data_IF_552271911036
#
_entry.id   IF_552271911036
#
_cell.length_a   1.000
_cell.length_b   1.000
_cell.length_c   1.000
_cell.angle_alpha   90.00
_cell.angle_beta   90.00
_cell.angle_gamma   90.00
#
_symmetry.space_group_name_H-M   'P 1'
#
loop_
_entity.id
_entity.type
_entity.pdbx_description
1 polymer ?
#
# COMPACT_ATOMS: atom_id res chain seq x y z
N UNK A 1 -7.98 -20.80 2.78
CA UNK A 1 -7.09 -20.61 4.04
C UNK A 1 -5.66 -20.47 3.90
N UNK A 2 -5.53 -21.97 2.96
CA UNK A 2 -3.73 -22.28 2.45
C UNK A 2 -3.18 -21.41 2.06
N UNK A 3 -3.45 -20.26 1.52
CA UNK A 3 -2.72 -19.11 1.04
C UNK A 3 -2.23 -17.62 2.35
N UNK A 4 -3.13 -17.98 3.21
CA UNK A 4 -2.93 -16.70 4.25
C UNK A 4 -1.65 -16.36 4.78
N UNK A 5 -0.86 -17.80 5.18
CA UNK A 5 0.45 -17.37 5.30
C UNK A 5 1.46 -16.74 4.56
N UNK A 6 1.06 -17.50 3.40
CA UNK A 6 2.15 -16.23 2.08
C UNK A 6 2.05 -15.22 1.65
N UNK A 7 0.68 -14.83 1.83
CA UNK A 7 0.16 -13.46 1.37
C UNK A 7 0.66 -12.85 2.76
N UNK A 8 0.32 -12.96 3.93
CA UNK A 8 1.17 -12.57 5.29
C UNK A 8 2.57 -12.01 4.74
N UNK A 9 3.75 -13.40 4.53
CA UNK A 9 4.61 -13.17 4.62
C UNK A 9 5.37 -12.22 3.37
N UNK A 10 4.39 -12.15 1.99
CA UNK A 10 5.12 -11.03 0.85
C UNK A 10 4.80 -9.91 1.20
N UNK A 11 3.17 -9.56 2.58
CA UNK A 11 3.44 -8.17 3.28
C UNK A 11 4.31 -7.70 4.12
N UNK A 12 5.14 -8.39 4.56
CA UNK A 12 6.20 -8.32 5.28
C UNK A 12 7.37 -8.23 4.70
N UNK A 13 7.59 -8.74 3.25
CA UNK A 13 8.75 -8.94 2.62
C UNK A 13 9.03 -7.24 1.73
N UNK A 14 7.25 -6.88 1.56
CA UNK A 14 6.87 -5.78 0.83
C UNK A 14 7.28 -4.39 2.33
N UNK A 15 7.08 -4.59 3.24
CA UNK A 15 7.91 -3.59 3.82
C UNK A 15 8.91 -3.33 4.35
N UNK A 16 9.48 -4.71 4.52
CA UNK A 16 11.19 -4.77 4.69
C UNK A 16 12.11 -4.00 3.41
N UNK A 17 11.34 -4.14 2.23
CA UNK A 17 12.19 -3.98 0.95
C UNK A 17 11.63 -2.61 0.91
N UNK A 18 10.61 -1.64 1.27
CA UNK A 18 10.00 -0.30 0.93
C UNK A 18 11.05 0.68 2.25
N UNK A 19 11.37 -0.02 3.21
CA UNK A 19 12.52 0.50 4.35
C UNK A 19 14.11 0.66 3.74
N UNK A 20 14.14 -0.60 3.29
CA UNK A 20 15.71 -0.67 2.67
C UNK A 20 15.77 0.22 1.89
N UNK A 21 14.75 0.11 0.83
CA UNK A 21 14.67 1.26 -0.86
C UNK A 21 14.89 2.33 0.27
N UNK A 22 14.06 2.82 0.82
CA UNK A 22 14.33 4.36 1.82
C UNK A 22 15.60 4.17 2.40
N UNK A 23 16.56 3.72 2.56
CA UNK A 23 17.70 3.71 3.37
C UNK A 23 19.56 3.87 2.18
N UNK A 24 18.98 3.69 0.86
CA UNK A 24 19.62 3.66 0.02
C UNK A 24 20.30 5.30 -0.53
N UNK A 25 20.61 5.89 0.31
CA UNK A 25 21.05 7.62 0.51
C UNK A 25 22.25 7.55 -1.00
N UNK A 26 22.29 6.56 -1.88
CA UNK A 26 23.00 6.43 -3.10
C UNK A 26 21.73 6.59 -4.00
N UNK A 27 20.79 6.58 -4.14
CA UNK A 27 19.90 6.54 -4.64
C UNK A 27 18.78 7.12 -4.28
N UNK A 28 19.06 8.63 -4.57
CA UNK A 28 17.81 9.64 -3.88
C UNK A 28 15.94 9.22 -4.18
N UNK A 29 16.01 9.22 -5.57
CA UNK A 29 14.70 8.22 -6.45
C UNK A 29 14.05 6.63 -5.29
N UNK A 30 15.00 6.12 -5.06
CA UNK A 30 14.58 5.16 -4.02
C UNK A 30 14.36 5.67 -2.59
N UNK A 31 15.18 6.86 -2.03
CA UNK A 31 14.14 7.28 -1.17
C UNK A 31 12.95 7.71 -1.11
N UNK A 32 12.66 8.47 -2.20
CA UNK A 32 11.51 9.09 -2.22
C UNK A 32 10.31 8.17 -2.81
N UNK A 33 10.67 6.89 -3.31
CA UNK A 33 9.78 6.28 -3.76
C UNK A 33 9.11 5.07 -2.69
N UNK A 34 10.03 4.99 -1.48
CA UNK A 34 10.02 4.89 -0.02
C UNK A 34 8.66 5.20 0.63
N UNK A 35 9.07 6.37 0.21
CA UNK A 35 8.09 7.57 1.65
C UNK A 35 5.90 7.08 0.86
N UNK A 36 6.37 6.35 -0.73
CA UNK A 36 4.65 6.65 -0.99
C UNK A 36 3.42 5.78 -0.16
N UNK A 37 2.33 6.10 0.20
CA UNK A 37 1.48 5.22 0.83
C UNK A 37 0.45 4.64 -0.06
N UNK A 38 0.27 4.86 -1.38
CA UNK A 38 -0.35 4.36 -2.01
C UNK A 38 0.14 2.61 -2.26
N UNK A 39 0.93 2.07 -2.44
CA UNK A 39 1.64 0.56 -2.27
C UNK A 39 1.03 0.43 -1.32
N UNK A 40 1.40 0.90 0.05
CA UNK A 40 0.90 -0.18 1.48
C UNK A 40 -0.77 -0.09 0.90
N UNK A 41 -1.78 0.65 0.96
CA UNK A 41 -3.40 0.44 0.88
C UNK A 41 -3.39 -0.78 -0.55
N UNK A 42 -2.38 -0.95 -1.40
CA UNK A 42 -2.42 -1.68 -2.67
C UNK A 42 -2.36 -3.19 -1.74
N UNK A 43 -1.52 -3.27 -0.66
CA UNK A 43 -1.29 -4.91 -0.15
C UNK A 43 -2.44 -5.12 0.62
N UNK A 44 -3.06 -4.45 1.40
CA UNK A 44 -4.16 -4.68 2.35
C UNK A 44 -5.31 -4.78 0.77
N UNK A 45 -5.68 -4.35 0.01
CA UNK A 45 -6.75 -4.53 -1.33
C UNK A 45 -6.41 -5.96 -1.59
N UNK A 46 -5.10 -6.23 -2.48
CA UNK A 46 -4.53 -7.37 -3.19
C UNK A 46 -5.20 -8.73 -2.46
N UNK A 47 -4.62 -8.29 -0.93
CA UNK A 47 -4.67 -9.28 0.17
C UNK A 47 -6.40 -9.84 0.51
N UNK A 48 -7.54 -8.87 0.35
CA UNK A 48 -8.92 -8.96 0.43
C UNK A 48 -9.48 -9.74 -1.13
N UNK A 49 -8.41 -9.49 -2.47
CA UNK A 49 -8.82 -9.63 -3.39
C UNK A 49 -8.59 -11.63 -3.40
N UNK A 50 -7.95 -11.78 -2.36
CA UNK A 50 -7.60 -13.61 -2.31
C UNK A 50 -8.80 -14.59 -1.39
N UNK A 51 -9.55 -13.73 -0.62
CA UNK A 51 -10.72 -14.13 0.46
C UNK A 51 -12.34 -14.37 -0.74
N UNK A 52 -12.96 -15.63 -0.18
CA UNK A 52 -14.25 -15.36 -0.02
C UNK A 52 -15.42 -14.85 0.72
N UNK A 53 -14.96 -14.20 2.01
CA UNK A 53 -15.58 -13.65 2.61
C UNK A 53 -15.37 -12.39 3.33
N UNK A 54 -16.16 -11.38 3.00
CA UNK A 54 -16.00 -9.81 3.45
C UNK A 54 -15.58 -10.04 5.07
N UNK A 55 -15.98 -10.56 6.16
CA UNK A 55 -15.09 -10.67 7.49
C UNK A 55 -13.78 -10.94 6.99
N UNK A 56 -13.37 -12.19 6.47
CA UNK A 56 -11.81 -13.20 6.23
C UNK A 56 -10.92 -11.80 5.17
N UNK A 57 -11.64 -11.25 4.78
CA UNK A 57 -11.25 -10.09 3.66
C UNK A 57 -10.30 -8.90 4.50
N UNK A 58 -11.57 -8.33 5.00
CA UNK A 58 -11.09 -7.40 6.08
C UNK A 58 -9.92 -8.10 7.02
N UNK A 59 -9.68 -9.14 7.81
CA UNK A 59 -9.27 -9.58 8.70
C UNK A 59 -7.61 -9.44 7.99
N UNK A 60 -7.64 -10.39 6.89
CA UNK A 60 -6.56 -10.20 6.05
C UNK A 60 -5.76 -9.03 5.82
N UNK A 61 -6.38 -8.09 5.30
CA UNK A 61 -5.99 -6.79 5.10
C UNK A 61 -5.44 -6.07 6.33
N UNK A 62 -6.38 -6.10 7.17
CA UNK A 62 -5.51 -5.79 8.81
C UNK A 62 -3.91 -6.43 9.05
N UNK A 63 -3.99 -7.79 9.12
CA UNK A 63 -2.83 -8.65 9.24
C UNK A 63 -1.81 -8.41 8.36
N UNK A 64 -2.09 -8.00 6.82
CA UNK A 64 -0.97 -7.56 5.86
C UNK A 64 -0.18 -6.07 6.20
N UNK A 65 -1.42 -5.44 6.32
CA UNK A 65 -1.10 -4.06 6.84
C UNK A 65 0.12 -4.21 8.10
N UNK A 66 -0.35 -4.74 9.03
CA UNK A 66 0.28 -4.70 10.41
C UNK A 66 1.61 -5.94 10.03
N UNK A 67 1.66 -6.94 9.33
CA UNK A 67 2.87 -7.95 8.90
C UNK A 67 4.06 -6.63 7.92
N UNK A 68 3.24 -5.52 7.04
CA UNK A 68 4.26 -4.67 6.21
C UNK A 68 4.86 -4.04 6.98
N UNK A 69 4.13 -3.24 8.34
CA UNK A 69 4.84 -2.26 9.11
C UNK A 69 5.57 -3.61 10.07
N UNK A 70 5.80 -4.20 10.80
CA UNK A 70 6.31 -5.19 11.32
C UNK A 70 7.57 -5.81 10.32
N UNK A 71 7.42 -6.26 9.07
CA UNK A 71 8.61 -6.02 8.18
C UNK A 71 9.59 -4.89 8.02
N UNK A 72 8.73 -3.79 7.96
CA UNK A 72 9.39 -2.24 8.20
C UNK A 72 10.18 -1.85 9.27
N UNK A 73 9.65 -1.94 10.12
CA UNK A 73 10.37 -2.11 11.46
C UNK A 73 11.44 -2.95 11.50
N UNK A 74 10.94 -4.29 11.46
CA UNK A 74 12.35 -5.22 11.59
C UNK A 74 13.72 -4.71 10.91
N UNK A 75 13.07 -4.00 9.23
CA UNK A 75 14.16 -3.79 8.34
C UNK A 75 15.32 -2.51 9.69
N UNK A 76 13.96 -1.46 9.85
CA UNK A 76 14.84 -0.43 10.62
C UNK A 76 15.61 -0.75 11.84
N UNK A 77 15.75 -1.65 12.89
CA UNK A 77 16.00 -1.64 13.88
C UNK A 77 17.12 -2.98 13.43
N UNK A 78 17.22 -3.20 12.37
CA UNK A 78 17.99 -4.08 11.70
C UNK A 78 19.37 -4.10 11.79
N UNK A 79 20.59 -4.59 12.21
CA UNK A 79 22.39 -4.66 11.70
C UNK A 79 21.87 -4.22 10.48
N UNK A 80 21.64 -4.33 9.60
CA UNK A 80 21.59 -3.89 8.07
C UNK A 80 21.65 -2.46 7.43
N UNK A 81 20.40 -1.93 8.68
CA UNK A 81 20.05 -0.42 9.12
C UNK A 81 21.74 0.29 9.57
N UNK A 82 22.66 -0.18 10.04
CA UNK A 82 23.38 -0.24 11.17
C UNK A 82 22.55 0.03 12.75
N UNK A 83 21.72 0.11 12.67
CA UNK A 83 20.96 0.15 13.77
C UNK A 83 20.82 -1.79 14.89
N UNK A 84 20.84 -1.48 15.93
CA UNK A 84 20.25 -2.20 17.22
C UNK A 84 19.01 -2.77 17.83
N UNK A 85 18.57 -3.96 17.68
CA UNK A 85 17.26 -4.09 18.58
C UNK A 85 17.40 -3.95 19.78
N UNK A 86 16.63 -2.85 20.00
CA UNK A 86 16.88 -2.82 21.54
C UNK A 86 15.32 -1.99 22.34
N UNK A 87 15.32 -2.48 23.86
CA UNK A 87 13.62 -1.98 23.73
C UNK A 87 13.71 -0.32 23.76
N UNK A 88 14.41 0.58 23.82
CA UNK A 88 14.64 1.97 23.85
C UNK A 88 14.24 2.32 22.56
N UNK A 89 14.94 1.52 21.39
CA UNK A 89 14.72 1.72 19.71
C UNK A 89 12.91 1.12 19.45
N UNK A 90 12.70 0.24 20.13
CA UNK A 90 11.26 -0.22 19.84
C UNK A 90 9.95 0.55 20.19
N UNK A 91 10.52 0.92 21.36
CA UNK A 91 9.98 2.43 22.17
C UNK A 91 9.55 3.55 21.32
N UNK A 92 11.04 3.79 20.96
CA UNK A 92 11.11 4.93 19.85
C UNK A 92 9.76 5.13 18.83
N UNK A 93 10.64 3.86 18.12
CA UNK A 93 9.63 3.59 16.96
C UNK A 93 8.33 3.64 16.69
N UNK A 94 7.39 3.06 18.26
CA UNK A 94 6.23 2.63 18.46
C UNK A 94 5.76 4.25 18.42
N UNK A 95 6.44 5.12 18.85
CA UNK A 95 6.41 6.18 19.58
C UNK A 95 5.96 7.16 18.24
N UNK A 96 7.47 7.16 17.54
CA UNK A 96 6.91 8.16 16.14
C UNK A 96 6.06 7.59 14.95
N UNK A 97 5.73 6.45 15.20
CA UNK A 97 4.79 6.26 13.82
C UNK A 97 3.20 5.64 14.88
N UNK A 98 3.25 5.96 16.26
CA UNK A 98 1.66 5.92 16.41
C UNK A 98 0.79 6.41 15.65
N UNK A 99 0.79 7.01 14.46
CA UNK A 99 -0.51 8.00 13.35
C UNK A 99 -0.31 6.81 12.95
N UNK A 100 1.01 6.11 12.13
CA UNK A 100 0.85 5.08 11.34
C UNK A 100 -0.06 3.57 10.97
N UNK A 101 0.01 3.73 12.71
CA UNK A 101 -0.50 2.39 13.57
C UNK A 101 -1.85 2.50 13.19
N UNK A 102 -2.36 3.92 13.86
CA UNK A 102 -3.63 4.25 13.84
C UNK A 102 -4.11 4.27 12.78
N UNK A 103 -3.71 4.44 11.65
CA UNK A 103 -4.17 4.38 10.21
C UNK A 103 -4.16 3.28 9.24
N UNK A 104 -3.19 2.20 10.24
CA UNK A 104 -3.28 0.46 9.87
C UNK A 104 -4.59 0.02 10.08
N UNK A 105 -4.89 0.30 11.22
CA UNK A 105 -5.89 -0.28 11.74
C UNK A 105 -7.70 0.24 10.84
N UNK A 106 -7.31 1.35 10.19
CA UNK A 106 -8.14 1.47 9.96
C UNK A 106 -8.31 1.31 7.90
N UNK A 107 -7.39 1.64 7.40
CA UNK A 107 -7.14 1.33 6.15
C UNK A 107 -7.07 0.09 6.15
N UNK A 108 -6.31 -0.86 6.32
CA UNK A 108 -5.98 -2.55 6.09
C UNK A 108 -7.17 -3.27 6.07
N UNK A 109 -8.09 -3.44 7.29
CA UNK A 109 -9.53 -3.73 7.15
C UNK A 109 -10.13 -3.23 5.99
N UNK A 110 -10.29 -1.56 5.39
CA UNK A 110 -11.22 -0.98 4.35
C UNK A 110 -10.91 -1.87 3.30
N UNK A 111 -9.38 -1.30 3.13
CA UNK A 111 -8.63 -2.05 1.75
C UNK A 111 -9.09 -3.59 1.82
N UNK A 112 -8.56 -4.33 2.56
CA UNK A 112 -9.32 -5.82 2.52
C UNK A 112 -10.43 -6.09 2.39
N UNK A 113 -11.20 -5.39 2.36
CA UNK A 113 -12.67 -5.12 2.36
C UNK A 113 -13.14 -5.17 0.76
N UNK A 114 -13.01 -3.74 0.57
CA UNK A 114 -13.11 -2.89 -0.80
C UNK A 114 -12.30 -4.14 -2.25
N UNK A 115 -11.11 -4.86 -1.47
CA UNK A 115 -10.62 -6.03 -2.51
C UNK A 115 -11.51 -6.95 -2.91
N UNK A 116 -12.03 -7.70 -1.61
CA UNK A 116 -13.04 -8.88 -1.88
C UNK A 116 -14.16 -8.73 -2.48
N UNK A 117 -14.82 -6.93 -2.19
CA UNK A 117 -16.06 -6.55 -2.75
C UNK A 117 -16.07 -6.44 -4.17
N UNK A 118 -14.78 -5.55 -4.67
CA UNK A 118 -14.16 -5.36 -6.04
C UNK A 118 -14.36 -7.04 -6.83
N UNK A 119 -13.40 -8.10 -6.06
CA UNK A 119 -13.86 -9.33 -6.90
C UNK A 119 -15.30 -9.92 -6.89
N UNK A 120 -15.75 -10.12 -5.70
CA UNK A 120 -17.40 -11.07 -6.33
C UNK A 120 -18.32 -10.16 -6.14
N UNK A 121 -18.45 -8.93 -6.52
CA UNK A 121 -19.47 -8.05 -6.53
C UNK A 121 -19.14 -7.34 -7.85
N UNK A 122 -18.04 -7.30 -8.43
CA UNK A 122 -17.45 -5.95 -9.05
C UNK A 122 -17.63 -4.75 -8.76
N UNK A 123 -17.51 -4.10 -7.06
CA UNK A 123 -17.34 -3.16 -7.04
C UNK A 123 -16.10 -2.55 -7.07
N UNK A 124 -16.90 -1.52 -8.10
CA UNK A 124 -15.15 -0.31 -9.12
C UNK A 124 -14.59 0.39 -7.66
N UNK A 125 -15.74 1.24 -6.86
CA UNK A 125 -15.43 2.24 -6.48
C UNK A 125 -14.10 1.93 -5.28
N UNK A 126 -13.65 1.14 -5.09
CA UNK A 126 -12.61 0.48 -4.29
C UNK A 126 -11.03 0.44 -4.86
N UNK A 127 -11.18 -0.15 -5.72
CA UNK A 127 -10.47 0.12 -7.43
C UNK A 127 -9.68 1.28 -7.65
N UNK A 128 -11.15 2.36 -7.45
CA UNK A 128 -10.89 3.49 -8.26
C UNK A 128 -10.58 4.12 -6.98
N UNK A 129 -10.47 3.85 -5.75
CA UNK A 129 -9.96 5.30 -4.58
C UNK A 129 -8.94 4.56 -4.72
N UNK A 130 -8.31 3.34 -4.64
CA UNK A 130 -6.66 2.90 -4.74
C UNK A 130 -5.67 3.62 -5.90
N UNK A 131 -6.31 3.37 -7.00
CA UNK A 131 -6.10 4.09 -8.14
C UNK A 131 -5.89 6.00 -8.11
N UNK A 132 -7.16 6.22 -7.53
CA UNK A 132 -6.80 7.80 -7.25
C UNK A 132 -5.97 7.78 -6.25
N UNK A 133 -5.68 7.18 -4.89
CA UNK A 133 -4.88 7.32 -4.53
C UNK A 133 -3.01 7.47 -4.61
N UNK A 134 -3.15 6.62 -5.96
CA UNK A 134 -2.25 6.68 -6.83
C UNK A 134 -2.08 7.92 -7.49
N UNK A 135 -2.61 8.08 -8.31
CA UNK A 135 -2.90 9.44 -9.06
C UNK A 135 -2.59 10.73 -8.42
N UNK A 136 -3.34 10.40 -7.18
CA UNK A 136 -3.70 12.21 -6.08
C UNK A 136 -2.50 12.63 -5.16
N UNK A 137 -1.73 10.92 -5.05
CA UNK A 137 -0.80 11.45 -3.49
C UNK A 137 0.11 12.18 -3.92
N UNK A 138 0.92 12.15 -5.68
CA UNK A 138 2.18 13.33 -5.89
C UNK A 138 1.62 14.69 -5.84
N UNK A 139 0.39 14.58 -6.46
CA UNK A 139 -0.17 15.89 -6.21
C UNK A 139 -0.45 16.74 -4.78
N UNK A 140 -1.30 15.63 -3.99
CA UNK A 140 -1.20 16.21 -2.63
C UNK A 140 0.59 16.49 -1.86
N UNK A 141 1.09 15.77 -2.02
CA UNK A 141 2.55 16.06 -1.85
C UNK A 141 3.25 17.46 -2.14
N UNK A 142 3.18 17.56 -3.54
CA UNK A 142 3.25 18.76 -4.27
C UNK A 142 2.42 20.22 -3.47
N UNK A 143 1.45 20.22 -2.48
CA UNK A 143 0.47 21.15 -2.45
C UNK A 143 0.68 20.89 -1.12
N UNK A 144 1.12 20.06 -0.49
CA UNK A 144 1.58 20.29 1.12
C UNK A 144 3.20 21.36 1.19
N UNK A 145 4.24 20.48 0.06
CA UNK A 145 4.96 21.40 0.26
C UNK A 145 5.19 22.99 -0.34
N UNK A 146 4.48 23.14 -1.30
CA UNK A 146 3.64 24.82 -1.53
C UNK A 146 3.32 25.48 -0.29
N UNK A 147 2.31 24.87 0.43
CA UNK A 147 1.80 25.13 1.50
C UNK A 147 2.82 25.27 2.74
N UNK A 148 3.87 24.49 3.36
CA UNK A 148 4.19 24.35 4.42
C UNK A 148 5.65 24.88 3.95
N UNK A 149 6.10 25.19 3.13
CA UNK A 149 7.79 25.06 2.79
C UNK A 149 8.56 24.75 3.49
N UNK A 150 8.31 22.98 3.42
CA UNK A 150 9.55 21.74 4.02
C UNK A 150 9.69 21.70 2.58
N UNK A 151 11.49 21.24 2.95
CA UNK A 151 11.81 20.25 1.63
C UNK A 151 11.21 19.42 1.34
N UNK A 152 10.13 18.52 0.85
CA UNK A 152 9.51 17.32 0.90
C UNK A 152 9.18 16.82 -0.41
N UNK A 153 9.58 17.40 -1.64
CA UNK A 153 8.73 17.43 -3.26
C UNK A 153 9.72 15.98 -3.89
N UNK A 154 8.90 15.41 -4.43
CA UNK A 154 9.37 14.43 -4.93
C UNK A 154 10.28 15.04 -6.25
N UNK A 155 11.50 15.02 -6.16
CA UNK A 155 12.37 15.69 -6.70
C UNK A 155 12.69 15.30 -7.95
N UNK A 156 12.34 13.64 -8.10
CA UNK A 156 12.88 12.78 -9.08
C UNK A 156 11.36 12.39 -10.12
N UNK A 157 10.93 12.53 -11.57
CA UNK A 157 10.00 13.24 -12.38
C UNK A 157 9.56 11.42 -12.97
N UNK A 158 10.88 10.62 -12.65
CA UNK A 158 10.36 9.02 -12.68
C UNK A 158 9.70 8.62 -11.58
N UNK A 159 9.78 8.92 -10.36
CA UNK A 159 9.10 8.18 -9.12
C UNK A 159 7.55 8.43 -9.26
N UNK A 160 7.45 10.08 -9.77
CA UNK A 160 6.20 10.58 -9.80
C UNK A 160 5.75 10.03 -11.17
N UNK A 161 5.99 9.38 -12.28
CA UNK A 161 5.45 8.80 -13.69
C UNK A 161 5.28 7.90 -13.39
N UNK A 162 5.98 6.85 -12.15
CA UNK A 162 5.41 5.63 -12.01
C UNK A 162 4.48 5.70 -10.88
N UNK A 163 3.99 6.57 -10.14
CA UNK A 163 2.97 6.28 -9.66
C UNK A 163 1.69 6.59 -10.00
N UNK A 164 2.08 7.40 -11.59
CA UNK A 164 0.91 7.72 -12.19
C UNK A 164 0.63 6.78 -13.26
N UNK A 165 1.86 5.92 -13.98
CA UNK A 165 1.55 4.88 -14.55
C UNK A 165 0.67 3.91 -13.73
N UNK A 166 1.16 3.59 -12.46
CA UNK A 166 0.80 2.36 -11.08
C UNK A 166 -0.85 2.49 -11.59
N UNK A 167 -1.20 3.91 -11.53
CA UNK A 167 -2.48 4.49 -11.00
C UNK A 167 -3.48 3.94 -12.28
N UNK A 168 -2.71 4.57 -13.32
CA UNK A 168 -3.92 4.69 -14.78
C UNK A 168 -3.81 2.87 -14.92
N UNK A 169 -2.70 2.22 -14.74
CA UNK A 169 -2.62 0.86 -15.33
C UNK A 169 -3.98 -0.13 -14.07
N UNK A 170 -4.09 0.45 -12.95
CA UNK A 170 -5.20 -0.22 -12.05
C UNK A 170 -6.44 0.52 -12.54
N UNK A 171 -6.63 1.97 -12.78
CA UNK A 171 -7.94 1.76 -13.16
C UNK A 171 -8.00 1.77 -14.81
N UNK A 172 -7.16 1.34 -15.86
CA UNK A 172 -7.50 0.50 -17.25
C UNK A 172 -7.49 -1.03 -16.50
N UNK A 173 -7.38 -1.89 -15.75
CA UNK A 173 -7.25 -2.86 -15.70
C UNK A 173 -8.83 -3.12 -14.83
N UNK A 174 -9.22 -2.01 -14.12
CA UNK A 174 -10.76 -1.76 -13.73
C UNK A 174 -11.36 -1.63 -15.03
N UNK A 175 -11.32 -0.94 -15.97
CA UNK A 175 -11.85 -0.44 -17.23
C UNK A 175 -12.60 -1.83 -18.49
N UNK A 176 -11.17 -2.26 -18.11
CA UNK A 176 -11.29 -3.95 -18.98
C UNK A 176 -12.24 -5.07 -17.82
N UNK A 177 -12.20 -4.84 -16.99
CA UNK A 177 -13.14 -5.79 -16.38
C UNK A 177 -14.15 -5.71 -16.33
N UNK A 178 -14.76 -4.29 -16.62
CA UNK A 178 -16.03 -3.96 -16.71
C UNK A 178 -16.77 -3.91 -17.58
N UNK A 179 -16.05 -3.74 -18.78
CA UNK A 179 -16.56 -4.06 -20.26
C UNK A 179 -16.45 -5.62 -20.48
N UNK A 180 -16.09 -6.80 -19.95
CA UNK A 180 -15.70 -7.87 -20.14
C UNK A 180 -16.85 -8.54 -19.24
N UNK A 181 -17.56 -7.68 -18.02
CA UNK A 181 -18.47 -8.38 -17.05
C UNK A 181 -19.86 -8.05 -17.99
N UNK A 182 -19.66 -6.43 -18.91
CA UNK A 182 -21.08 -6.34 -19.43
C UNK A 182 -21.36 -7.28 -20.76
N UNK A 183 -20.07 -7.58 -21.22
CA UNK A 183 -20.13 -8.32 -22.56
C UNK A 183 -20.57 -9.62 -22.12
N UNK A 184 -19.92 -9.94 -21.14
CA UNK A 184 -20.78 -11.68 -20.93
C UNK A 184 -22.04 -11.72 -20.07
N UNK A 185 -22.83 -10.43 -19.69
CA UNK A 185 -24.18 -10.32 -19.33
C UNK A 185 -24.73 -10.31 -20.78
N UNK A 186 -24.53 -9.41 -21.94
CA UNK A 186 -25.21 -9.59 -23.13
C UNK A 186 -24.94 -10.91 -23.90
N UNK A 187 -24.70 -11.83 -24.00
CA UNK A 187 -24.03 -13.08 -24.27
C UNK A 187 -25.26 -14.44 -23.55
N UNK A 188 -25.74 -13.54 -22.50
CA UNK A 188 -26.51 -14.72 -21.79
C UNK A 188 -28.23 -14.70 -21.31
N UNK A 189 -28.88 -13.48 -22.30
CA UNK A 189 -29.84 -13.10 -22.19
C UNK A 189 -30.70 -12.85 -23.45
#
# INVERSE_FOLDING_TARGET
>A
MRRAPVVVGLAALFGAADQFLGSLSRYPWAHEASLLSAPWLLVGFLAGCTQRTRRRAALLGLACTFAALIGYWVMTLSPIEGARLTAYGIRGLLVSQSLVIVGGLVTGPVCGWLGNRWRDEGLWLGALAVAAAFCLEPLARAAVDSAIRYPGAIRYPAVWMGEVAGGLAMALSVAIATRRRASSQRASG
#
